data_IF_431135957625
#
_entry.id   IF_431135957625
#
_cell.length_a   1.000
_cell.length_b   1.000
_cell.length_c   1.000
_cell.angle_alpha   90.00
_cell.angle_beta   90.00
_cell.angle_gamma   90.00
#
_symmetry.space_group_name_H-M   'P 1'
#
loop_
_entity.id
_entity.type
_entity.pdbx_description
1 polymer ?
#
# COMPACT_ATOMS: atom_id res chain seq x y z
N UNK A 1 19.44 3.02 -12.06
CA UNK A 1 18.50 3.51 -10.82
C UNK A 1 17.30 2.66 -11.26
N UNK A 2 17.13 1.53 -9.49
CA UNK A 2 16.11 1.10 -9.50
C UNK A 2 15.05 1.45 -8.92
N UNK A 3 13.80 1.16 -9.67
CA UNK A 3 12.20 1.76 -9.51
C UNK A 3 12.02 0.75 -8.47
N UNK A 4 11.33 0.69 -7.34
CA UNK A 4 10.54 -0.22 -6.66
C UNK A 4 9.32 0.09 -6.69
N UNK A 5 8.22 -0.96 -7.20
CA UNK A 5 6.88 -0.27 -7.04
C UNK A 5 6.12 -1.18 -5.98
N UNK A 6 5.31 -0.58 -5.18
CA UNK A 6 4.81 -1.83 -4.21
C UNK A 6 3.01 -1.67 -4.74
N UNK A 7 2.58 -2.16 -4.60
CA UNK A 7 0.64 -2.18 -4.58
C UNK A 7 0.31 -3.73 -4.12
N UNK A 8 -1.14 -2.90 -3.41
CA UNK A 8 -1.84 -4.18 -3.15
C UNK A 8 -3.30 -3.94 -3.97
N UNK A 9 -3.77 -5.56 -4.44
CA UNK A 9 -4.61 -5.12 -5.32
C UNK A 9 -6.10 -5.49 -4.81
N UNK A 10 -7.00 -4.58 -5.14
CA UNK A 10 -8.47 -4.54 -4.72
C UNK A 10 -9.21 -5.63 -4.57
N UNK A 11 -9.07 -6.34 -5.67
CA UNK A 11 -9.75 -7.60 -5.72
C UNK A 11 -9.38 -8.76 -5.27
N UNK A 12 -7.67 -8.15 -4.63
CA UNK A 12 -7.47 -9.37 -3.52
C UNK A 12 -6.08 -8.80 -2.48
N UNK A 13 -6.60 -8.26 -1.72
CA UNK A 13 -6.08 -7.65 -0.70
C UNK A 13 -5.17 -8.26 -0.14
N UNK A 14 -5.18 -9.56 0.08
CA UNK A 14 -3.81 -10.41 0.87
C UNK A 14 -2.77 -10.44 -0.26
N UNK A 15 -2.86 -9.83 -1.18
CA UNK A 15 -1.04 -9.62 -2.55
C UNK A 15 -0.74 -8.48 -2.35
N UNK A 16 0.73 -8.56 -1.81
CA UNK A 16 1.86 -7.55 -2.36
C UNK A 16 2.63 -8.25 -3.64
N UNK A 17 2.57 -7.15 -4.35
CA UNK A 17 3.29 -7.58 -5.54
C UNK A 17 4.77 -6.41 -5.47
N UNK A 18 5.85 -7.06 -6.12
CA UNK A 18 7.55 -5.95 -6.16
C UNK A 18 7.83 -6.31 -6.86
N UNK A 19 8.19 -5.23 -7.92
CA UNK A 19 9.13 -5.61 -9.21
C UNK A 19 10.13 -4.64 -9.02
N UNK A 20 11.60 -5.12 -9.37
CA UNK A 20 12.60 -4.75 -9.26
C UNK A 20 13.90 -4.78 -10.37
N UNK A 21 13.97 -3.42 -10.87
CA UNK A 21 15.09 -3.05 -12.26
C UNK A 21 16.51 -2.78 -12.14
N UNK A 22 17.19 -3.77 -12.67
CA UNK A 22 18.69 -3.95 -12.22
C UNK A 22 19.13 -3.19 -13.68
N UNK A 23 19.79 -2.80 -13.82
CA UNK A 23 20.92 -2.28 -14.69
C UNK A 23 22.76 -1.83 -14.57
N UNK A 24 23.32 -3.36 -14.55
CA UNK A 24 24.69 -3.27 -13.97
C UNK A 24 25.45 -2.48 -15.33
N UNK A 25 26.98 -1.78 -14.95
CA UNK A 25 27.42 -1.27 -16.12
C UNK A 25 28.42 -1.53 -15.85
N UNK A 26 28.25 -3.30 -15.24
CA UNK A 26 29.69 -3.47 -15.49
C UNK A 26 29.11 -5.66 -15.24
N UNK A 27 29.93 -6.75 -15.39
CA UNK A 27 29.42 -8.03 -15.55
C UNK A 27 29.61 -7.93 -13.46
N UNK A 28 28.46 -8.32 -13.12
CA UNK A 28 28.66 -8.82 -11.71
C UNK A 28 27.98 -10.19 -11.16
N UNK A 29 28.39 -10.49 -10.22
CA UNK A 29 27.49 -11.84 -9.54
C UNK A 29 26.51 -10.82 -8.92
N UNK A 30 25.31 -11.35 -9.04
CA UNK A 30 24.20 -10.73 -8.10
C UNK A 30 23.51 -11.31 -6.96
N UNK A 31 23.53 -11.33 -5.97
CA UNK A 31 22.12 -12.43 -4.76
C UNK A 31 21.04 -11.11 -4.30
N UNK A 32 19.90 -11.66 -4.43
CA UNK A 32 18.90 -11.60 -4.26
C UNK A 32 18.59 -11.58 -2.39
N UNK A 33 18.67 -11.15 -1.89
CA UNK A 33 18.53 -11.75 -0.36
C UNK A 33 16.92 -10.62 0.06
N UNK A 34 15.53 -12.10 0.56
CA UNK A 34 14.51 -11.45 1.29
C UNK A 34 14.68 -11.57 2.53
N UNK A 35 15.00 -10.28 3.20
CA UNK A 35 15.03 -10.30 4.74
C UNK A 35 13.54 -9.52 5.25
N UNK A 36 13.20 -10.81 6.08
CA UNK A 36 11.65 -10.70 6.77
C UNK A 36 12.00 -10.48 8.17
N UNK A 37 12.00 -9.77 8.87
CA UNK A 37 12.33 -9.53 10.35
C UNK A 37 10.87 -9.58 10.98
N UNK A 38 10.16 -10.06 10.73
CA UNK A 38 8.94 -11.02 11.91
C UNK A 38 8.90 -10.32 13.11
N UNK A 39 8.08 -8.90 12.88
CA UNK A 39 7.38 -8.32 14.56
C UNK A 39 5.53 -8.75 14.19
N UNK A 40 5.49 -9.52 13.13
CA UNK A 40 4.53 -10.65 12.70
C UNK A 40 4.15 -10.66 11.66
N UNK A 41 4.90 -12.19 10.91
CA UNK A 41 4.86 -12.69 9.77
C UNK A 41 4.96 -14.32 9.99
N UNK A 42 4.42 -15.16 9.43
CA UNK A 42 4.74 -16.40 9.33
C UNK A 42 5.89 -16.40 8.91
N UNK A 43 7.16 -17.26 9.18
CA UNK A 43 8.58 -16.92 9.05
C UNK A 43 8.50 -17.91 7.68
N UNK A 44 8.41 -17.01 6.44
CA UNK A 44 8.55 -18.07 4.96
C UNK A 44 9.75 -18.01 5.05
N UNK A 45 10.76 -19.00 5.14
CA UNK A 45 12.60 -18.97 5.04
C UNK A 45 12.57 -19.52 3.45
N UNK A 46 13.10 -18.64 2.83
CA UNK A 46 13.21 -18.06 1.28
C UNK A 46 14.40 -19.77 1.47
N UNK A 47 15.24 -20.28 2.06
CA UNK A 47 16.34 -21.16 1.97
C UNK A 47 16.13 -22.15 1.26
N UNK A 48 14.89 -22.05 0.60
CA UNK A 48 14.59 -23.47 -0.34
C UNK A 48 13.79 -23.03 -1.45
N UNK A 49 13.90 -21.64 -1.95
CA UNK A 49 13.24 -21.20 -3.20
C UNK A 49 15.00 -19.90 -3.25
N UNK A 50 15.92 -21.12 -4.05
CA UNK A 50 17.28 -21.01 -4.89
C UNK A 50 17.76 -19.38 -4.54
N UNK A 51 18.68 -19.38 -3.97
CA UNK A 51 19.89 -18.68 -4.40
C UNK A 51 19.81 -18.55 -6.17
N UNK A 52 19.22 -17.67 -6.60
CA UNK A 52 19.58 -17.45 -8.00
C UNK A 52 20.87 -16.74 -8.38
N UNK A 53 22.15 -17.28 -8.64
CA UNK A 53 23.27 -17.20 -9.24
C UNK A 53 23.27 -16.61 -10.60
N UNK A 54 22.18 -15.84 -10.49
CA UNK A 54 22.54 -15.03 -12.25
C UNK A 54 23.75 -13.93 -12.33
N UNK A 55 24.35 -13.93 -13.28
CA UNK A 55 25.09 -13.02 -13.65
C UNK A 55 24.44 -11.99 -14.25
N UNK A 56 24.40 -10.82 -13.48
CA UNK A 56 24.02 -9.66 -14.40
C UNK A 56 25.02 -9.08 -15.01
N UNK A 57 24.57 -9.02 -16.30
CA UNK A 57 25.29 -8.98 -17.49
C UNK A 57 25.42 -7.69 -17.56
N UNK A 58 26.72 -6.56 -18.16
CA UNK A 58 26.94 -5.50 -18.21
C UNK A 58 25.47 -5.27 -19.51
N UNK A 59 25.03 -3.65 -19.41
CA UNK A 59 24.46 -3.36 -20.26
C UNK A 59 22.94 -3.56 -20.18
N UNK A 60 22.55 -5.05 -19.86
CA UNK A 60 21.45 -5.81 -19.52
C UNK A 60 20.53 -5.23 -18.44
N UNK A 61 18.94 -5.24 -18.71
CA UNK A 61 18.17 -5.17 -17.69
C UNK A 61 17.97 -6.24 -17.13
N UNK A 62 18.44 -6.57 -15.76
CA UNK A 62 17.48 -7.42 -15.33
C UNK A 62 16.20 -7.06 -14.47
N UNK A 63 15.27 -8.20 -14.20
CA UNK A 63 13.85 -7.88 -13.92
C UNK A 63 13.47 -8.86 -12.92
N UNK A 64 13.21 -8.44 -11.21
CA UNK A 64 12.46 -9.29 -10.30
C UNK A 64 11.25 -8.86 -9.97
N UNK A 65 10.76 -9.85 -9.97
CA UNK A 65 9.28 -10.16 -9.54
C UNK A 65 9.31 -10.34 -7.88
N UNK A 66 8.54 -10.11 -7.02
CA UNK A 66 8.23 -10.93 -6.04
C UNK A 66 6.98 -10.62 -5.20
N UNK A 67 5.84 -12.01 -5.32
CA UNK A 67 4.75 -11.82 -4.64
C UNK A 67 4.80 -12.27 -3.40
N UNK A 68 3.89 -11.78 -3.02
CA UNK A 68 3.88 -11.88 -0.97
C UNK A 68 2.43 -12.11 -0.73
N UNK A 69 1.78 -13.26 -0.33
CA UNK A 69 0.57 -13.41 0.26
C UNK A 69 0.43 -13.20 1.41
N UNK A 70 -0.44 -12.08 2.05
CA UNK A 70 -0.51 -11.76 3.77
C UNK A 70 -2.03 -12.55 4.10
N UNK A 71 -2.09 -12.73 5.55
CA UNK A 71 -3.54 -13.23 5.83
C UNK A 71 -2.92 -13.53 7.64
N UNK A 72 -4.26 -13.16 8.34
CA UNK A 72 -3.93 -12.77 10.18
C UNK A 72 -5.09 -13.79 10.26
N UNK A 73 -4.69 -14.70 11.44
CA UNK A 73 -5.79 -15.30 12.18
C UNK A 73 -7.05 -14.50 12.45
N UNK A 74 -6.86 -13.49 12.72
CA UNK A 74 -8.08 -12.62 12.95
C UNK A 74 -8.96 -12.72 11.86
N UNK A 75 -8.66 -12.39 10.98
CA UNK A 75 -9.61 -12.86 9.67
C UNK A 75 -9.95 -13.84 9.49
N UNK A 76 -8.70 -14.73 9.56
CA UNK A 76 -9.24 -16.23 8.89
C UNK A 76 -8.79 -17.38 9.50
N UNK A 77 -9.42 -18.53 9.59
CA UNK A 77 -8.75 -19.43 10.30
C UNK A 77 -7.36 -20.20 9.74
N UNK A 78 -7.96 -20.66 8.95
CA UNK A 78 -6.82 -20.84 8.17
C UNK A 78 -5.98 -19.77 7.43
N UNK A 79 -5.22 -19.02 7.87
CA UNK A 79 -4.53 -17.54 7.38
C UNK A 79 -3.26 -18.04 6.46
N UNK A 80 -2.39 -19.43 6.65
CA UNK A 80 -1.34 -20.05 6.53
C UNK A 80 -1.73 -20.25 5.02
N UNK A 81 -3.00 -21.26 4.44
CA UNK A 81 -3.42 -21.69 3.38
C UNK A 81 -4.01 -20.36 2.76
N UNK A 82 -4.77 -19.45 2.83
CA UNK A 82 -5.03 -18.07 2.34
C UNK A 82 -4.20 -17.20 1.83
N UNK A 83 -2.74 -17.01 2.22
CA UNK A 83 -1.61 -16.36 2.18
C UNK A 83 -0.64 -17.19 1.11
N UNK A 84 -0.78 -18.53 1.43
CA UNK A 84 -0.02 -19.50 0.18
C UNK A 84 -1.35 -19.22 -0.96
N UNK A 85 -2.36 -19.03 -1.40
CA UNK A 85 -3.22 -19.36 -2.35
C UNK A 85 -2.78 -18.27 -2.90
N UNK A 86 -3.07 -17.19 -2.02
CA UNK A 86 -2.78 -15.64 -2.55
C UNK A 86 -1.69 -15.46 -3.29
N UNK A 87 -0.48 -15.62 -2.64
CA UNK A 87 0.76 -15.52 -3.56
C UNK A 87 0.86 -16.49 -4.71
N UNK A 88 0.21 -17.61 -4.79
CA UNK A 88 0.73 -18.62 -5.99
C UNK A 88 -0.60 -18.08 -7.23
N UNK A 89 -1.91 -17.70 -6.74
CA UNK A 89 -2.60 -16.75 -8.00
C UNK A 89 -2.40 -15.55 -8.08
N UNK A 90 -1.24 -14.54 -7.42
CA UNK A 90 -0.52 -12.94 -7.70
C UNK A 90 0.76 -13.69 -8.67
N UNK A 91 1.14 -14.85 -8.71
CA UNK A 91 2.29 -15.48 -9.57
C UNK A 91 1.61 -16.01 -11.02
N UNK A 92 0.28 -16.43 -11.09
CA UNK A 92 -0.24 -17.22 -11.82
C UNK A 92 -0.80 -16.01 -12.97
N UNK A 93 -1.07 -14.87 -11.90
CA UNK A 93 -1.84 -13.94 -12.90
C UNK A 93 -0.54 -12.57 -13.63
N UNK A 94 0.13 -12.73 -12.81
CA UNK A 94 1.82 -11.87 -13.48
C UNK A 94 1.56 -10.40 -13.29
N UNK A 95 2.88 -9.63 -13.12
CA UNK A 95 2.94 -8.19 -12.70
C UNK A 95 1.94 -7.55 -13.81
N UNK A 96 1.83 -7.54 -14.87
CA UNK A 96 1.08 -6.27 -15.43
C UNK A 96 -0.59 -6.49 -15.32
N UNK A 97 -1.06 -7.36 -15.55
CA UNK A 97 -2.45 -7.71 -15.39
C UNK A 97 -2.47 -7.40 -13.44
N UNK A 98 -1.75 -7.50 -12.73
CA UNK A 98 -1.92 -7.10 -11.25
C UNK A 98 -1.86 -5.50 -11.18
N UNK A 99 -0.95 -5.10 -11.72
CA UNK A 99 -0.52 -3.80 -12.11
C UNK A 99 -1.31 -2.98 -12.62
N UNK A 100 -2.60 -3.63 -13.58
CA UNK A 100 -3.70 -2.97 -14.39
C UNK A 100 -4.77 -2.97 -13.18
N UNK A 101 -4.92 -3.97 -12.69
CA UNK A 101 -6.35 -4.32 -11.91
C UNK A 101 -5.40 -3.06 -10.48
N UNK A 102 -4.36 -2.82 -10.32
CA UNK A 102 -4.38 -2.14 -9.03
C UNK A 102 -4.48 -0.87 -9.45
N UNK A 103 -4.32 0.07 -10.75
CA UNK A 103 -4.44 1.19 -11.24
C UNK A 103 -5.51 1.36 -11.51
N UNK A 104 -6.55 0.18 -11.92
CA UNK A 104 -8.22 0.40 -11.98
C UNK A 104 -8.82 0.51 -10.22
N UNK A 105 -8.20 0.23 -9.70
CA UNK A 105 -8.99 -0.09 -8.90
C UNK A 105 -8.89 1.68 -7.85
N UNK A 106 -7.84 2.32 -7.84
CA UNK A 106 -7.21 3.51 -7.70
C UNK A 106 -8.33 4.04 -8.47
N UNK A 107 -8.07 4.22 -9.85
CA UNK A 107 -8.89 5.12 -10.94
C UNK A 107 -10.20 5.20 -10.42
N UNK A 108 -11.14 4.44 -9.56
CA UNK A 108 -12.69 4.70 -8.87
C UNK A 108 -12.01 5.45 -7.78
N UNK A 109 -11.47 5.38 -6.69
CA UNK A 109 -11.28 5.68 -5.64
C UNK A 109 -11.00 7.44 -5.56
N UNK A 110 -9.64 7.44 -6.06
CA UNK A 110 -8.97 8.68 -6.97
C UNK A 110 -9.61 9.38 -8.13
N UNK A 111 -11.02 9.66 -7.91
CA UNK A 111 -11.87 10.35 -8.77
C UNK A 111 -10.97 11.78 -8.95
N UNK A 112 -11.85 12.56 -9.65
CA UNK A 112 -10.96 13.95 -10.11
C UNK A 112 -11.52 14.63 -9.16
N UNK A 113 -12.77 14.33 -8.33
CA UNK A 113 -13.31 15.36 -7.36
C UNK A 113 -12.95 15.20 -5.81
N UNK A 114 -12.24 14.14 -6.23
CA UNK A 114 -11.20 13.69 -4.79
C UNK A 114 -9.78 14.06 -4.52
N UNK A 115 -9.55 15.13 -5.47
CA UNK A 115 -8.13 15.41 -5.38
C UNK A 115 -8.49 16.76 -5.95
N UNK A 116 -7.15 17.83 -4.94
CA UNK A 116 -7.66 19.13 -5.65
C UNK A 116 -6.63 19.36 -7.19
N UNK A 117 -7.35 20.18 -7.69
CA UNK A 117 -6.70 20.30 -9.10
C UNK A 117 -5.72 21.26 -9.63
N UNK A 118 -4.52 21.83 -9.59
CA UNK A 118 -3.83 22.62 -9.17
C UNK A 118 -3.48 23.24 -10.51
N UNK A 119 -3.74 22.36 -11.80
CA UNK A 119 -3.83 23.20 -13.12
C UNK A 119 -4.95 23.95 -13.24
N UNK A 120 -3.86 25.00 -14.66
CA UNK A 120 -4.42 26.52 -14.91
C UNK A 120 -5.75 26.12 -15.73
N UNK A 121 -7.10 26.70 -15.21
CA UNK A 121 -8.11 25.99 -15.92
C UNK A 121 -8.32 26.34 -17.63
N UNK A 122 -7.14 27.82 -17.90
CA UNK A 122 -7.32 28.22 -19.37
C UNK A 122 -6.07 27.25 -20.27
N UNK A 123 -5.54 26.78 -19.70
CA UNK A 123 -4.49 26.06 -20.34
C UNK A 123 -4.38 24.45 -20.36
N UNK A 124 -5.19 24.23 -19.31
CA UNK A 124 -4.96 22.47 -18.13
C UNK A 124 -3.31 21.93 -17.83
N UNK A 125 -2.42 23.32 -18.18
CA UNK A 125 -0.61 22.79 -17.61
C UNK A 125 -1.21 23.06 -16.35
N UNK A 126 0.10 22.18 -15.61
CA UNK A 126 0.50 22.59 -14.22
C UNK A 126 1.26 23.34 -14.22
N UNK A 127 1.35 24.80 -13.97
CA UNK A 127 2.35 26.13 -13.59
C UNK A 127 3.22 25.49 -13.25
N UNK A 128 4.70 25.88 -13.92
CA UNK A 128 5.97 25.30 -13.59
C UNK A 128 6.67 26.52 -12.28
N UNK A 129 5.38 26.53 -11.26
CA UNK A 129 6.14 26.50 -9.41
C UNK A 129 6.62 25.23 -9.09
N UNK A 130 7.64 25.03 -8.64
CA UNK A 130 8.02 24.33 -7.78
C UNK A 130 6.66 23.61 -6.48
N UNK A 131 6.60 25.10 -5.68
CA UNK A 131 5.49 24.68 -4.87
C UNK A 131 4.06 24.49 -5.22
N UNK A 132 3.96 25.18 -6.43
CA UNK A 132 2.11 24.49 -6.62
C UNK A 132 2.57 23.26 -7.60
N UNK A 133 3.85 22.82 -7.57
CA UNK A 133 3.41 20.92 -8.34
C UNK A 133 4.09 20.24 -7.20
N UNK A 134 4.50 20.86 -5.99
CA UNK A 134 4.72 20.32 -4.79
C UNK A 134 2.99 20.15 -3.81
N UNK A 135 2.36 20.81 -4.30
CA UNK A 135 0.57 21.07 -3.61
C UNK A 135 -0.02 20.14 -4.28
N UNK A 136 0.28 19.83 -5.45
CA UNK A 136 -0.73 19.02 -6.69
C UNK A 136 -0.14 17.60 -6.14
N UNK A 137 1.18 16.94 -6.17
CA UNK A 137 1.86 16.07 -5.52
C UNK A 137 1.11 15.46 -4.28
N UNK A 138 1.25 16.94 -3.17
CA UNK A 138 0.55 16.55 -2.44
C UNK A 138 -0.41 16.32 -1.56
N UNK A 139 -1.56 16.96 -2.80
CA UNK A 139 -3.43 16.25 -2.68
C UNK A 139 -3.06 14.89 -2.99
N UNK A 140 -2.23 15.01 -4.01
CA UNK A 140 -2.85 13.26 -4.72
C UNK A 140 -2.05 12.49 -3.48
N UNK A 141 -0.94 12.76 -3.17
CA UNK A 141 -0.34 11.79 -1.72
C UNK A 141 -1.26 11.37 -0.56
N UNK A 142 -1.59 12.57 0.19
CA UNK A 142 -2.24 12.95 0.99
C UNK A 142 -3.43 12.15 0.86
N UNK A 143 -4.61 11.95 -0.24
CA UNK A 143 -5.94 11.51 -0.47
C UNK A 143 -5.40 9.95 -0.21
N UNK A 144 -3.99 9.38 -0.97
CA UNK A 144 -3.21 8.11 -0.70
C UNK A 144 -3.06 7.52 0.06
N UNK A 145 -2.49 8.28 1.25
CA UNK A 145 -1.76 7.87 2.69
C UNK A 145 -3.18 7.61 3.24
N UNK A 146 -4.34 8.96 3.01
CA UNK A 146 -5.29 8.37 4.21
C UNK A 146 -6.36 7.40 3.73
N UNK A 147 -6.03 6.92 2.47
CA UNK A 147 -7.16 5.68 2.25
C UNK A 147 -6.74 4.34 2.60
N UNK A 148 -5.11 4.50 2.69
CA UNK A 148 -3.93 2.94 2.93
C UNK A 148 -4.04 2.94 4.29
N UNK A 149 -4.69 4.08 5.13
CA UNK A 149 -4.27 4.18 6.66
C UNK A 149 -5.50 3.64 7.23
N UNK A 150 -6.38 2.08 6.44
CA UNK A 150 -7.28 1.66 7.37
C UNK A 150 -8.66 1.77 6.69
N UNK A 151 -9.39 2.88 5.94
CA UNK A 151 -10.64 3.88 5.76
C UNK A 151 -11.06 2.54 4.21
N UNK A 152 -10.44 1.80 3.71
CA UNK A 152 -11.30 0.79 2.45
C UNK A 152 -12.28 -0.24 3.29
N UNK A 153 -13.44 0.10 2.99
CA UNK A 153 -14.54 -0.72 3.19
C UNK A 153 -14.45 -2.47 2.83
N UNK A 154 -14.01 -3.25 3.27
CA UNK A 154 -14.39 -4.70 3.38
C UNK A 154 -14.99 -5.17 3.92
N UNK A 155 -15.91 -4.60 4.42
CA UNK A 155 -17.00 -5.36 4.85
C UNK A 155 -17.28 -6.45 5.71
N UNK A 156 -15.63 -6.38 6.44
CA UNK A 156 -15.62 -7.47 7.54
C UNK A 156 -15.49 -6.90 8.80
N UNK A 157 -15.30 -5.60 9.00
CA UNK A 157 -15.24 -5.20 10.35
C UNK A 157 -14.04 -4.93 11.01
N UNK A 158 -13.01 -5.31 10.51
CA UNK A 158 -11.40 -5.20 10.53
C UNK A 158 -10.76 -3.89 10.66
N UNK A 159 -11.28 -3.19 9.52
CA UNK A 159 -11.15 -2.10 9.56
C UNK A 159 -12.43 -0.71 9.85
N UNK A 160 -12.99 -1.10 11.18
CA UNK A 160 -13.91 -0.59 11.95
C UNK A 160 -13.04 0.21 13.09
N UNK A 161 -11.65 -0.38 13.49
CA UNK A 161 -10.98 0.42 14.13
C UNK A 161 -10.75 1.51 13.74
N UNK A 162 -10.56 2.99 14.14
CA UNK A 162 -10.38 4.29 13.65
C UNK A 162 -8.80 4.42 13.44
N UNK A 163 -8.34 5.31 13.34
CA UNK A 163 -6.23 5.19 12.82
C UNK A 163 -5.46 5.79 13.66
N UNK A 164 -4.61 4.90 13.95
CA UNK A 164 -3.60 5.21 14.46
C UNK A 164 -2.68 6.08 14.41
N UNK A 165 -1.89 6.68 15.43
CA UNK A 165 -0.90 7.55 15.25
C UNK A 165 -0.01 7.44 14.27
N UNK A 166 0.70 6.51 14.24
CA UNK A 166 1.25 5.73 13.17
C UNK A 166 1.11 5.24 11.76
N UNK A 167 -0.45 5.31 11.70
CA UNK A 167 -1.16 4.60 11.01
C UNK A 167 -0.56 2.99 10.17
N UNK A 168 -0.50 2.63 9.49
CA UNK A 168 0.05 1.24 9.04
C UNK A 168 1.50 1.51 8.30
N UNK A 169 1.84 2.84 8.40
CA UNK A 169 3.39 3.12 7.89
C UNK A 169 4.70 2.51 9.00
N UNK A 170 4.27 2.64 10.35
CA UNK A 170 5.21 2.27 11.49
C UNK A 170 4.84 1.71 12.53
N UNK A 171 5.68 1.30 13.41
CA UNK A 171 4.94 0.67 14.58
C UNK A 171 5.67 2.01 15.90
N UNK A 172 5.48 3.19 15.85
CA UNK A 172 5.17 4.13 16.25
C UNK A 172 3.95 4.27 17.21
N UNK A 173 3.95 4.68 18.33
CA UNK A 173 2.59 4.93 19.60
C UNK A 173 1.95 3.57 19.47
N UNK A 174 2.83 1.66 18.91
CA UNK A 174 2.32 0.77 19.27
C UNK A 174 1.05 0.33 18.40
N UNK A 175 0.52 1.02 17.48
CA UNK A 175 -0.41 1.32 16.43
C UNK A 175 -1.48 1.74 17.42
N UNK A 176 -1.92 2.22 18.54
CA UNK A 176 -2.57 3.03 19.55
C UNK A 176 -3.04 4.13 18.67
N UNK A 177 -4.51 4.16 18.75
CA UNK A 177 -5.57 5.32 18.42
C UNK A 177 -5.67 5.90 19.59
N UNK A 178 -5.40 7.69 19.32
CA UNK A 178 -5.79 8.93 20.34
C UNK A 178 -6.37 9.64 19.51
N UNK A 179 -6.74 10.77 20.59
CA UNK A 179 -7.44 12.04 19.98
C UNK A 179 -7.29 12.71 18.38
N UNK A 180 -5.99 12.60 18.42
CA UNK A 180 -5.17 12.77 16.87
C UNK A 180 -6.12 12.25 15.87
N UNK A 181 -6.89 11.25 15.75
CA UNK A 181 -7.73 10.59 14.83
C UNK A 181 -8.92 11.55 14.71
N UNK A 182 -10.01 11.76 16.02
CA UNK A 182 -10.74 12.79 16.11
C UNK A 182 -10.40 14.13 15.39
N UNK A 183 -9.60 14.91 16.27
CA UNK A 183 -9.34 16.41 16.04
C UNK A 183 -8.52 16.62 14.50
N UNK A 184 -7.72 15.46 14.48
CA UNK A 184 -6.56 16.33 13.20
C UNK A 184 -7.34 15.09 12.07
N UNK A 185 -7.70 14.06 11.84
CA UNK A 185 -7.90 13.17 11.23
C UNK A 185 -9.26 13.51 10.49
N UNK A 186 -10.18 13.12 11.64
CA UNK A 186 -11.41 13.13 10.77
C UNK A 186 -12.16 14.02 10.44
N UNK A 187 -11.72 15.48 10.65
CA UNK A 187 -12.13 16.66 9.51
C UNK A 187 -12.74 16.67 8.17
N UNK A 188 -10.49 16.18 7.95
CA UNK A 188 -10.02 16.11 6.41
C UNK A 188 -10.71 15.25 5.64
N UNK A 189 -10.86 13.74 6.41
CA UNK A 189 -11.67 12.35 6.08
C UNK A 189 -13.23 12.46 5.72
N UNK A 190 -14.05 13.26 6.56
CA UNK A 190 -15.46 13.68 6.52
C UNK A 190 -15.38 14.44 5.32
N UNK A 191 -14.94 15.31 4.60
CA UNK A 191 -14.17 16.10 3.79
C UNK A 191 -13.87 15.25 2.52
N UNK A 192 -13.34 14.84 2.40
CA UNK A 192 -12.92 13.89 1.26
C UNK A 192 -13.45 12.72 1.14
N UNK A 193 -14.03 11.84 1.84
CA UNK A 193 -14.64 10.75 1.64
C UNK A 193 -16.18 10.64 2.17
N UNK A 194 -17.32 11.51 1.87
CA UNK A 194 -18.44 11.59 2.27
C UNK A 194 -19.41 9.98 2.62
N UNK A 195 -18.41 9.26 2.29
CA UNK A 195 -19.90 7.98 2.99
C UNK A 195 -19.42 6.60 3.50
N UNK A 196 -17.87 6.68 3.42
CA UNK A 196 -17.82 5.32 4.04
C UNK A 196 -17.04 5.36 5.70
N UNK A 197 -16.10 6.51 5.81
CA UNK A 197 -15.29 7.03 6.75
C UNK A 197 -15.92 7.13 8.23
N UNK A 198 -16.73 7.65 8.57
CA UNK A 198 -17.55 8.05 9.31
C UNK A 198 -17.95 7.11 10.11
N UNK A 199 -18.45 6.06 10.16
CA UNK A 199 -18.80 4.66 11.07
C UNK A 199 -17.30 4.81 11.61
N UNK A 200 -16.22 4.11 10.92
CA UNK A 200 -14.96 3.51 11.54
C UNK A 200 -14.47 4.50 11.99
N UNK A 201 -14.16 5.79 12.54
CA UNK A 201 -13.17 6.76 13.01
C UNK A 201 -14.20 7.16 14.75
N UNK A 202 -15.49 7.65 14.18
CA UNK A 202 -16.59 7.81 15.03
C UNK A 202 -16.54 6.85 16.22
N UNK A 203 -17.07 6.10 15.70
CA UNK A 203 -17.24 4.25 16.76
C UNK A 203 -16.35 4.34 17.73
N UNK A 204 -14.77 4.18 17.10
CA UNK A 204 -13.82 4.18 18.41
C UNK A 204 -13.80 4.48 19.04
N UNK A 205 -13.97 6.13 19.36
CA UNK A 205 -14.42 7.12 20.55
C UNK A 205 -15.13 6.83 21.41
N UNK A 206 -16.28 6.46 21.21
CA UNK A 206 -17.24 6.17 22.00
C UNK A 206 -16.69 4.70 23.09
N UNK A 207 -15.53 4.24 22.38
CA UNK A 207 -15.16 3.28 23.89
C UNK A 207 -14.03 3.54 24.71
N UNK A 208 -13.45 4.65 24.38
CA UNK A 208 -12.05 5.81 24.83
C UNK A 208 -12.88 6.44 26.33
N UNK A 209 -14.25 7.04 26.21
CA UNK A 209 -14.46 7.64 27.09
C UNK A 209 -15.03 6.92 28.39
N UNK A 210 -15.08 5.54 28.51
CA UNK A 210 -16.15 4.67 29.14
C UNK A 210 -14.63 3.83 30.15
N UNK A 211 -13.60 4.17 30.15
CA UNK A 211 -12.28 3.48 31.08
C UNK A 211 -12.34 4.52 31.92
#
# INVERSE_FOLDING_TARGET
>A
MSLMLHFSVEKRPNVVAVKATIIACTAVEGQVTDLLDGRSAVRSTLSSKGLDENVLKAGETAVFYKYVGIASTDKFNDAKNVARAAQKSAQEIGWDNLLAEHVAAWAKVLTPDSVDDFTDPATGELPDDPNVQALHIASVANTLLSLLQNLQPDGSGLNDNSISVGGLYSDSYAGLVFWDADYWMAPGLNLAFQIGANKSVISASSSIINL
#
